data_IF_076959174261
#
_entry.id   IF_076959174261
#
_cell.length_a   1.000
_cell.length_b   1.000
_cell.length_c   1.000
_cell.angle_alpha   90.00
_cell.angle_beta   90.00
_cell.angle_gamma   90.00
#
_symmetry.space_group_name_H-M   'P 1'
#
loop_
_entity.id
_entity.type
_entity.pdbx_description
1 polymer ?
#
# COMPACT_ATOMS: atom_id res chain seq x y z
N UNK A 1 -14.97 -18.33 -11.09
CA UNK A 1 -14.99 -16.57 -10.00
C UNK A 1 -13.48 -16.48 -9.34
N UNK A 2 -12.70 -15.84 -9.41
CA UNK A 2 -11.78 -15.73 -8.98
C UNK A 2 -11.71 -14.92 -7.38
N UNK A 3 -11.44 -15.93 -6.69
CA UNK A 3 -11.17 -15.48 -5.36
C UNK A 3 -9.56 -14.63 -5.07
N UNK A 4 -10.06 -13.73 -4.89
CA UNK A 4 -8.60 -12.43 -4.29
C UNK A 4 -8.36 -12.84 -2.97
N UNK A 5 -7.40 -12.68 -2.61
CA UNK A 5 -6.73 -12.67 -1.56
C UNK A 5 -7.16 -11.72 -0.66
N UNK A 6 -7.30 -11.86 0.75
CA UNK A 6 -7.69 -10.37 1.82
C UNK A 6 -6.38 -9.55 1.64
N UNK A 7 -6.81 -7.92 2.43
CA UNK A 7 -6.39 -7.09 1.91
C UNK A 7 -4.86 -6.83 2.36
N UNK A 8 -4.35 -7.48 3.58
CA UNK A 8 -3.46 -8.03 4.64
C UNK A 8 -2.36 -8.80 4.03
N UNK A 9 -2.96 -9.84 3.27
CA UNK A 9 -2.06 -10.93 2.15
C UNK A 9 -1.75 -9.70 0.46
N UNK A 10 -2.20 -8.75 0.60
CA UNK A 10 -1.78 -8.35 -1.00
C UNK A 10 -0.67 -7.05 -0.83
N UNK A 11 0.16 -7.09 -1.73
CA UNK A 11 0.99 -5.83 -1.98
C UNK A 11 0.22 -5.20 -3.58
N UNK A 12 -0.19 -3.71 -3.08
CA UNK A 12 -0.55 -3.44 -4.03
C UNK A 12 0.61 -1.53 -4.73
N UNK A 13 0.12 -2.15 -5.63
CA UNK A 13 0.72 -0.23 -6.41
C UNK A 13 0.24 0.59 -6.68
N UNK A 14 0.29 1.84 -6.12
CA UNK A 14 -0.41 2.81 -5.97
C UNK A 14 0.08 3.85 -7.02
N UNK A 15 -0.33 4.74 -8.42
CA UNK A 15 0.32 5.68 -8.73
C UNK A 15 -0.41 6.60 -8.63
N UNK A 16 -0.14 7.33 -9.04
CA UNK A 16 -0.30 9.13 -8.46
C UNK A 16 -0.80 9.19 -7.07
N UNK A 17 -0.05 8.66 -6.01
CA UNK A 17 -0.08 8.35 -4.53
C UNK A 17 0.19 10.01 -3.59
N UNK A 18 0.26 10.36 -4.57
CA UNK A 18 0.26 12.05 -3.79
C UNK A 18 -0.57 12.90 -3.22
N UNK A 19 -1.84 12.64 -3.68
CA UNK A 19 -3.16 13.33 -3.96
C UNK A 19 -4.60 12.50 -4.52
N UNK A 20 -5.32 13.91 -3.72
CA UNK A 20 -6.77 13.10 -4.25
C UNK A 20 -7.12 11.87 -3.93
N UNK A 21 -7.77 10.83 -4.90
CA UNK A 21 -8.08 9.44 -4.66
C UNK A 21 -7.00 8.42 -4.55
N UNK A 22 -6.12 8.81 -5.02
CA UNK A 22 -4.53 7.45 -4.42
C UNK A 22 -4.32 7.70 -3.05
N UNK A 23 -4.62 8.83 -2.81
CA UNK A 23 -3.82 9.21 -1.51
C UNK A 23 -4.83 8.58 -0.55
N UNK A 24 -6.18 8.87 -0.88
CA UNK A 24 -7.31 8.24 -0.31
C UNK A 24 -6.70 6.70 -0.03
N UNK A 25 -6.79 6.21 -1.38
CA UNK A 25 -6.71 4.62 -1.50
C UNK A 25 -5.10 4.15 -0.64
N UNK A 26 -4.25 4.86 -0.55
CA UNK A 26 -3.13 4.39 -0.15
C UNK A 26 -3.52 4.47 1.50
N UNK A 27 -4.11 5.72 1.92
CA UNK A 27 -4.87 5.54 3.07
C UNK A 27 -5.31 4.38 4.07
N UNK A 28 -6.52 4.25 2.97
CA UNK A 28 -7.33 3.00 3.52
C UNK A 28 -6.78 1.61 3.21
N UNK A 29 -6.17 1.33 1.64
CA UNK A 29 -5.64 0.15 2.14
C UNK A 29 -4.39 -0.60 2.87
N UNK A 30 -3.96 0.81 3.26
CA UNK A 30 -2.65 0.95 4.62
C UNK A 30 -3.46 0.08 6.16
N UNK A 31 -4.41 0.78 5.76
CA UNK A 31 -5.48 0.39 6.94
C UNK A 31 -6.22 -0.69 7.34
N UNK A 32 -6.11 -1.00 6.28
CA UNK A 32 -6.37 -2.58 5.88
C UNK A 32 -5.13 -3.40 5.84
N UNK A 33 -4.07 -3.05 6.12
CA UNK A 33 -2.62 -4.18 6.61
C UNK A 33 -2.12 -4.49 5.34
N UNK A 34 -2.62 -3.93 4.23
CA UNK A 34 -2.05 -4.15 2.69
C UNK A 34 -0.97 -3.49 2.37
N UNK A 35 0.43 -4.06 1.91
CA UNK A 35 1.91 -3.34 1.83
C UNK A 35 1.13 -2.89 0.40
N UNK A 36 2.31 -1.45 0.61
CA UNK A 36 1.60 -1.01 -0.94
C UNK A 36 3.65 -0.10 -1.12
N UNK A 37 3.37 0.10 -2.63
CA UNK A 37 4.42 0.49 -3.44
C UNK A 37 4.03 1.80 -3.91
N UNK A 38 4.48 2.68 -3.76
CA UNK A 38 3.57 3.99 -4.03
C UNK A 38 4.68 5.24 -5.06
N UNK A 39 4.02 5.73 -5.69
CA UNK A 39 4.34 6.33 -6.84
C UNK A 39 3.67 7.37 -7.26
N UNK A 40 4.34 8.88 -7.35
CA UNK A 40 3.81 9.87 -7.62
C UNK A 40 5.88 10.61 -8.12
N UNK A 41 4.91 12.13 -8.45
CA UNK A 41 5.71 13.01 -9.37
C UNK A 41 6.69 14.15 -7.61
N UNK A 42 6.38 13.85 -6.77
CA UNK A 42 6.32 14.84 -5.32
C UNK A 42 7.38 13.33 -4.57
N UNK A 43 8.88 13.49 -4.70
CA UNK A 43 9.41 12.43 -3.39
C UNK A 43 9.01 13.02 -2.14
N UNK A 44 8.80 14.16 -1.85
CA UNK A 44 8.52 15.00 -0.51
C UNK A 44 6.78 14.52 0.14
N UNK A 45 6.10 14.54 -1.15
CA UNK A 45 4.52 14.08 -0.50
C UNK A 45 4.44 12.47 -0.24
N UNK A 46 5.49 11.73 -1.01
CA UNK A 46 5.59 10.38 -0.91
C UNK A 46 5.90 9.56 -0.04
N UNK A 47 7.49 10.67 0.58
CA UNK A 47 8.04 10.80 1.67
C UNK A 47 7.17 10.78 3.05
N UNK A 48 6.81 11.85 2.99
CA UNK A 48 4.83 12.00 4.12
C UNK A 48 4.47 10.95 4.23
N UNK A 49 3.70 10.24 3.29
CA UNK A 49 3.08 9.70 2.92
C UNK A 49 3.27 8.47 3.57
N UNK A 50 4.68 8.08 3.28
CA UNK A 50 5.19 6.71 3.69
C UNK A 50 5.64 6.88 5.28
N UNK A 51 6.31 8.06 5.89
CA UNK A 51 6.07 8.18 7.42
C UNK A 51 5.12 8.05 8.03
N UNK A 52 3.51 8.98 7.60
CA UNK A 52 2.52 8.84 8.19
C UNK A 52 1.96 7.42 8.39
N UNK A 53 1.89 6.65 7.13
CA UNK A 53 1.45 4.69 7.04
C UNK A 53 2.43 4.46 7.34
N UNK A 54 3.66 4.73 7.84
CA UNK A 54 4.64 3.90 8.66
C UNK A 54 4.60 3.86 10.30
N UNK A 55 3.84 4.85 10.77
CA UNK A 55 3.70 4.79 12.10
C UNK A 55 2.58 3.67 12.41
N UNK A 56 1.41 3.89 11.59
CA UNK A 56 0.24 3.19 11.66
C UNK A 56 -0.36 2.25 11.18
N UNK A 57 1.03 1.83 10.30
CA UNK A 57 0.82 0.16 9.95
C UNK A 57 0.86 -0.81 11.07
N UNK A 58 0.38 -1.78 11.34
CA UNK A 58 -0.11 -2.46 12.08
C UNK A 58 -0.03 -3.91 11.22
N UNK A 59 0.37 -4.26 9.79
CA UNK A 59 0.49 -5.14 9.15
C UNK A 59 1.76 -6.23 9.38
N UNK A 60 1.36 -7.18 10.45
CA UNK A 60 2.39 -8.11 10.75
C UNK A 60 2.37 -9.52 9.63
N UNK A 61 1.72 -9.25 8.48
CA UNK A 61 1.59 -10.51 7.44
C UNK A 61 2.94 -10.84 7.20
N UNK A 62 2.45 -12.23 6.49
CA UNK A 62 3.82 -13.00 6.04
C UNK A 62 4.77 -12.17 4.85
N UNK A 63 6.05 -11.77 5.24
CA UNK A 63 6.33 -11.34 3.43
C UNK A 63 5.81 -11.94 2.48
N UNK A 64 5.40 -11.74 1.30
CA UNK A 64 4.54 -12.27 -0.01
C UNK A 64 5.67 -12.93 -0.25
N UNK A 65 5.28 -14.31 -0.28
CA UNK A 65 6.18 -15.32 -1.12
C UNK A 65 6.28 -15.11 -2.53
N UNK A 66 7.28 -14.97 -3.23
CA UNK A 66 7.38 -14.78 -4.45
C UNK A 66 6.42 -16.07 -5.07
N UNK A 67 5.57 -15.65 -6.10
CA UNK A 67 5.09 -16.22 -7.00
C UNK A 67 5.80 -17.60 -7.76
N UNK A 68 6.08 -18.94 -7.44
CA UNK A 68 6.79 -19.54 -8.53
C UNK A 68 5.98 -19.02 -9.87
N UNK A 69 7.13 -18.76 -11.11
CA UNK A 69 6.79 -18.28 -12.42
C UNK A 69 5.92 -19.47 -13.18
#
# INVERSE_FOLDING_TARGET
MVKLKPLNEQVMVITGASSGIGLTTARMAAKGGARLVLAARSEEALRQLTREIGRSWTGAGRRPTPSPM
#
